data_IF_202475148952
#
_entry.id   IF_202475148952
#
_cell.length_a   1.000
_cell.length_b   1.000
_cell.length_c   1.000
_cell.angle_alpha   90.00
_cell.angle_beta   90.00
_cell.angle_gamma   90.00
#
_symmetry.space_group_name_H-M   'P 1'
#
loop_
_entity.id
_entity.type
_entity.pdbx_description
1 polymer ?
#
# COMPACT_ATOMS: atom_id res chain seq x y z
N UNK A 1 35.37 -6.17 -30.35
CA UNK A 1 34.59 -6.85 -31.50
C UNK A 1 33.55 -7.05 -30.67
N UNK A 2 32.09 -6.28 -30.73
CA UNK A 2 30.15 -7.15 -30.24
C UNK A 2 30.74 -8.15 -30.52
N UNK A 3 30.35 -8.97 -29.35
CA UNK A 3 29.92 -10.60 -29.32
C UNK A 3 28.39 -10.64 -29.66
N UNK A 4 28.80 -11.31 -31.34
CA UNK A 4 27.30 -11.72 -31.67
C UNK A 4 26.83 -13.08 -30.78
N UNK A 5 25.04 -12.94 -30.51
CA UNK A 5 24.46 -14.14 -29.82
C UNK A 5 24.64 -15.32 -30.49
N UNK A 6 25.11 -16.70 -29.86
CA UNK A 6 24.93 -17.83 -30.19
C UNK A 6 23.95 -18.60 -29.34
N UNK A 7 23.47 -19.23 -30.06
CA UNK A 7 22.70 -20.19 -30.29
C UNK A 7 22.81 -21.03 -28.86
N UNK A 8 24.02 -21.63 -28.21
CA UNK A 8 24.46 -22.70 -26.99
C UNK A 8 24.50 -21.57 -26.03
N UNK A 9 23.97 -20.19 -25.76
CA UNK A 9 24.14 -19.50 -24.62
C UNK A 9 22.68 -19.80 -24.26
N UNK A 10 21.42 -20.08 -24.83
CA UNK A 10 20.37 -20.76 -24.06
C UNK A 10 20.59 -21.93 -23.38
N UNK A 11 21.24 -22.75 -24.08
CA UNK A 11 21.28 -24.29 -23.73
C UNK A 11 21.43 -24.50 -22.69
N UNK A 12 22.99 -23.86 -22.01
CA UNK A 12 23.28 -24.02 -20.59
C UNK A 12 23.08 -22.82 -19.52
N UNK A 13 22.13 -23.95 -18.84
CA UNK A 13 21.88 -23.18 -17.07
C UNK A 13 23.49 -22.79 -16.90
N UNK A 14 23.06 -21.59 -17.07
CA UNK A 14 24.47 -21.30 -16.75
C UNK A 14 24.07 -20.53 -15.18
N UNK A 15 24.42 -21.34 -14.89
CA UNK A 15 24.90 -20.23 -13.05
C UNK A 15 25.82 -19.32 -12.90
N UNK A 16 24.99 -18.47 -13.40
CA UNK A 16 25.44 -16.81 -13.69
C UNK A 16 25.83 -16.71 -11.97
N UNK A 17 27.27 -16.51 -12.45
CA UNK A 17 28.37 -15.75 -11.06
C UNK A 17 27.96 -14.29 -10.95
N UNK A 18 27.43 -14.01 -9.60
CA UNK A 18 26.98 -12.48 -8.80
C UNK A 18 27.78 -11.61 -9.25
N UNK A 19 29.30 -11.83 -9.86
CA UNK A 19 30.39 -11.25 -9.89
C UNK A 19 30.83 -10.47 -11.47
N UNK A 20 29.52 -10.75 -12.31
CA UNK A 20 29.81 -10.17 -13.56
C UNK A 20 29.01 -9.20 -13.84
N UNK A 21 27.83 -9.25 -13.13
CA UNK A 21 26.49 -8.19 -13.20
C UNK A 21 26.36 -7.78 -11.72
N UNK A 22 25.74 -6.44 -11.58
CA UNK A 22 25.84 -5.62 -10.32
C UNK A 22 25.18 -6.52 -9.56
N UNK A 23 25.79 -6.32 -7.72
CA UNK A 23 25.22 -7.57 -6.66
C UNK A 23 23.65 -7.69 -7.24
N UNK A 24 23.06 -8.50 -7.59
CA UNK A 24 21.79 -8.94 -7.98
C UNK A 24 20.82 -9.37 -6.25
N UNK A 25 19.64 -8.99 -5.39
CA UNK A 25 19.14 -9.16 -4.46
C UNK A 25 18.23 -10.46 -4.65
N UNK A 26 18.49 -11.76 -4.36
CA UNK A 26 17.79 -12.83 -4.79
C UNK A 26 16.26 -12.59 -4.31
N UNK A 27 15.95 -13.21 -5.24
CA UNK A 27 14.12 -12.59 -5.51
C UNK A 27 14.00 -14.12 -4.80
N UNK A 28 12.76 -13.78 -3.30
CA UNK A 28 11.97 -14.66 -2.76
C UNK A 28 10.96 -15.81 -3.34
N UNK A 29 11.54 -17.06 -3.56
CA UNK A 29 10.68 -17.50 -4.21
C UNK A 29 8.96 -18.04 -3.31
N UNK A 30 7.68 -17.19 -3.93
CA UNK A 30 6.47 -17.63 -2.92
C UNK A 30 5.66 -18.24 -3.52
N UNK A 31 4.68 -18.82 -3.06
CA UNK A 31 4.21 -20.41 -3.39
C UNK A 31 2.62 -19.28 -4.21
N UNK A 32 2.01 -19.70 -4.52
CA UNK A 32 0.79 -19.53 -5.04
C UNK A 32 -0.49 -19.29 -4.68
N UNK A 33 -0.31 -20.03 -3.14
CA UNK A 33 -1.41 -19.55 -2.13
C UNK A 33 -0.71 -18.70 -0.99
N UNK A 34 0.49 -17.81 -1.60
CA UNK A 34 0.84 -17.12 -0.39
C UNK A 34 -0.25 -15.88 -0.29
N UNK A 35 -1.10 -15.33 -1.34
CA UNK A 35 -2.02 -14.02 -1.12
C UNK A 35 -3.11 -14.59 -0.14
N UNK A 36 -3.58 -15.62 -0.33
CA UNK A 36 -4.61 -16.07 0.87
C UNK A 36 -4.21 -16.19 2.23
N UNK A 37 -2.75 -16.91 2.00
CA UNK A 37 -2.08 -16.58 3.85
C UNK A 37 -2.13 -14.98 4.12
N UNK A 38 -1.76 -13.91 3.36
CA UNK A 38 -1.69 -12.92 3.32
C UNK A 38 -3.10 -11.82 3.92
N UNK A 39 -4.08 -12.57 3.60
CA UNK A 39 -5.28 -12.12 3.75
C UNK A 39 -5.73 -12.50 4.85
N UNK A 40 -5.88 -13.64 5.62
CA UNK A 40 -5.94 -14.42 6.78
C UNK A 40 -5.10 -13.80 7.80
N UNK A 41 -3.56 -13.26 7.75
CA UNK A 41 -2.96 -12.10 8.27
C UNK A 41 -3.84 -11.08 8.68
N UNK A 42 -4.50 -10.23 7.55
CA UNK A 42 -4.69 -8.99 7.70
C UNK A 42 -5.80 -9.16 8.90
N UNK A 43 -7.20 -10.42 8.53
CA UNK A 43 -7.77 -10.34 9.26
C UNK A 43 -7.67 -10.78 10.59
N UNK A 44 -6.67 -11.36 11.15
CA UNK A 44 -6.46 -11.82 12.32
C UNK A 44 -5.49 -10.54 12.85
N UNK A 45 -5.28 -9.65 12.20
CA UNK A 45 -4.84 -8.24 12.54
C UNK A 45 -6.14 -7.20 13.22
N UNK A 46 -6.88 -7.51 12.05
CA UNK A 46 -8.11 -7.07 12.26
C UNK A 46 -9.18 -6.98 14.01
N UNK A 47 -9.19 -8.22 14.37
CA UNK A 47 -9.80 -9.02 14.95
C UNK A 47 -9.01 -8.92 16.45
N UNK A 48 -7.58 -9.17 16.40
CA UNK A 48 -6.87 -8.35 17.38
C UNK A 48 -6.39 -7.10 17.84
N UNK A 49 -6.18 -6.36 16.70
CA UNK A 49 -6.47 -4.69 17.36
C UNK A 49 -7.40 -4.06 16.74
N UNK A 50 -8.93 -4.55 17.90
CA UNK A 50 -10.17 -3.86 17.16
C UNK A 50 -10.49 -2.61 17.26
N UNK A 51 -9.62 -1.51 18.25
CA UNK A 51 -9.79 -0.37 18.45
C UNK A 51 -9.11 0.55 17.31
N UNK A 52 -7.87 0.43 16.46
CA UNK A 52 -6.64 0.93 15.97
C UNK A 52 -8.02 -0.06 14.46
N UNK A 53 -8.19 -1.20 14.16
CA UNK A 53 -9.05 -1.63 13.07
C UNK A 53 -10.19 -0.23 12.91
N UNK A 54 -11.09 -0.09 14.11
CA UNK A 54 -12.47 0.12 13.96
C UNK A 54 -12.25 1.74 13.66
N UNK A 55 -11.04 2.53 14.63
CA UNK A 55 -10.89 3.83 14.31
C UNK A 55 -10.74 4.31 13.00
N UNK A 56 -9.64 3.60 12.12
CA UNK A 56 -9.12 3.73 10.76
C UNK A 56 -10.69 3.36 9.53
N UNK A 57 -10.70 2.33 10.07
CA UNK A 57 -12.53 2.14 9.14
C UNK A 57 -13.88 2.99 9.28
N UNK A 58 -13.85 3.60 10.59
CA UNK A 58 -14.68 4.62 10.83
C UNK A 58 -14.23 5.53 10.22
N UNK A 59 -13.11 6.36 10.27
CA UNK A 59 -12.60 7.43 9.14
C UNK A 59 -12.75 7.15 7.71
N UNK A 60 -12.27 6.19 7.15
CA UNK A 60 -12.78 5.66 5.65
C UNK A 60 -14.18 6.06 5.40
N UNK A 61 -15.17 5.15 6.09
CA UNK A 61 -16.73 5.41 6.49
C UNK A 61 -17.32 6.75 6.20
N UNK A 62 -16.82 7.75 7.74
CA UNK A 62 -16.67 9.21 7.39
C UNK A 62 -16.20 9.60 6.12
N UNK A 63 -15.23 9.12 5.68
CA UNK A 63 -15.21 9.86 4.20
C UNK A 63 -16.01 9.61 3.45
N UNK A 64 -16.35 8.93 3.28
CA UNK A 64 -17.68 8.29 2.40
C UNK A 64 -18.75 8.83 2.08
N UNK A 65 -19.11 8.67 3.58
CA UNK A 65 -20.64 9.32 3.74
C UNK A 65 -20.24 10.98 3.97
N UNK A 66 -19.56 11.72 3.90
CA UNK A 66 -19.13 13.06 3.49
C UNK A 66 -19.66 13.16 1.87
N UNK A 67 -18.95 12.56 1.09
CA UNK A 67 -18.76 12.86 -0.56
C UNK A 67 -19.97 12.30 -0.58
N UNK A 68 -20.94 11.32 -0.35
CA UNK A 68 -22.39 11.14 -0.66
C UNK A 68 -23.15 12.22 -0.22
N UNK A 69 -23.19 12.79 1.02
CA UNK A 69 -23.58 13.92 1.65
C UNK A 69 -23.56 14.97 0.71
N UNK A 70 -22.36 15.51 0.34
CA UNK A 70 -21.74 16.49 -1.10
C UNK A 70 -22.53 16.77 -2.05
N UNK A 71 -22.83 15.29 -2.48
CA UNK A 71 -23.30 15.25 -3.63
C UNK A 71 -24.70 15.73 -3.62
N UNK A 72 -25.50 15.08 -2.60
CA UNK A 72 -26.67 15.73 -2.04
C UNK A 72 -27.32 16.95 -2.01
N UNK A 73 -26.14 17.32 -1.21
CA UNK A 73 -26.54 18.78 -1.34
C UNK A 73 -26.20 19.50 -2.22
N UNK A 74 -24.85 19.47 -3.72
CA UNK A 74 -24.68 20.40 -4.40
C UNK A 74 -25.80 20.04 -5.83
N UNK A 75 -27.33 19.07 -5.71
CA UNK A 75 -28.50 18.71 -6.53
C UNK A 75 -27.87 18.40 -7.67
N UNK A 76 -26.30 17.93 -8.48
CA UNK A 76 -25.59 18.28 -9.35
C UNK A 76 -24.55 16.84 -9.38
N UNK A 77 -24.97 16.72 -10.28
CA UNK A 77 -24.07 14.93 -10.33
C UNK A 77 -22.39 14.96 -11.32
N UNK A 78 -21.99 16.05 -11.23
CA UNK A 78 -20.99 16.56 -12.00
C UNK A 78 -19.98 15.93 -10.29
N UNK A 79 -20.36 16.42 -9.49
CA UNK A 79 -19.10 16.48 -8.34
C UNK A 79 -18.83 14.86 -8.23
N UNK A 80 -19.62 14.01 -8.43
CA UNK A 80 -19.48 12.29 -8.46
C UNK A 80 -17.61 11.90 -8.73
N UNK A 81 -17.85 12.39 -9.55
CA UNK A 81 -16.49 12.19 -10.72
C UNK A 81 -15.56 12.21 -9.66
N UNK A 82 -14.72 13.80 -9.56
CA UNK A 82 -13.80 13.78 -8.47
C UNK A 82 -13.72 13.87 -7.21
N UNK A 83 -14.86 13.26 -7.12
CA UNK A 83 -15.05 12.95 -5.28
C UNK A 83 -15.14 11.08 -5.22
N UNK A 84 -14.63 10.54 -6.10
CA UNK A 84 -14.59 8.98 -5.97
C UNK A 84 -12.70 9.29 -6.10
N UNK A 85 -12.39 10.27 -7.18
CA UNK A 85 -10.64 10.39 -7.37
C UNK A 85 -10.13 10.94 -5.82
N UNK A 86 -10.82 11.76 -5.31
CA UNK A 86 -10.35 11.80 -3.45
C UNK A 86 -10.54 11.05 -2.59
N UNK A 87 -11.93 10.12 -2.88
CA UNK A 87 -11.82 8.95 -1.57
C UNK A 87 -10.59 8.25 -2.44
N UNK A 88 -10.49 7.82 -3.48
CA UNK A 88 -9.73 6.48 -4.23
C UNK A 88 -7.96 7.07 -3.27
N UNK A 89 -7.95 8.52 -3.05
CA UNK A 89 -6.43 9.24 -2.59
C UNK A 89 -6.42 8.79 -0.74
N UNK A 90 -7.68 8.65 -0.33
CA UNK A 90 -7.74 8.63 1.39
C UNK A 90 -7.36 7.26 1.39
N UNK A 91 -7.38 5.82 0.99
CA UNK A 91 -7.68 5.04 0.98
C UNK A 91 -6.33 4.48 1.32
N UNK A 92 -5.14 4.78 0.75
CA UNK A 92 -3.42 4.33 0.61
C UNK A 92 -3.03 5.48 2.10
N UNK A 93 -3.45 6.64 2.23
CA UNK A 93 -3.08 7.12 3.26
C UNK A 93 -3.82 6.47 4.70
N UNK A 94 -4.62 6.08 4.81
CA UNK A 94 -5.57 5.22 5.92
C UNK A 94 -4.99 4.00 5.77
N UNK A 95 -4.58 3.58 5.02
CA UNK A 95 -3.95 2.35 5.07
C UNK A 95 -2.18 1.77 5.32
N UNK A 96 -1.76 2.98 5.24
CA UNK A 96 -0.36 3.67 6.12
C UNK A 96 -0.40 3.24 7.53
N UNK A 97 -1.46 3.92 8.06
CA UNK A 97 -1.86 3.90 9.55
C UNK A 97 -1.82 2.75 9.90
N UNK A 98 -2.37 1.50 9.45
CA UNK A 98 -2.49 0.22 9.68
C UNK A 98 -1.81 -1.08 9.36
N UNK A 99 -0.63 -0.73 8.41
CA UNK A 99 0.26 -0.93 8.05
C UNK A 99 1.94 -0.65 9.16
N UNK A 100 1.45 0.57 9.49
CA UNK A 100 2.69 0.91 10.89
C UNK A 100 2.09 0.06 12.33
N UNK A 101 0.56 -0.21 12.41
CA UNK A 101 0.45 -0.39 13.72
C UNK A 101 0.56 -2.12 13.56
N UNK A 102 0.58 -2.80 12.56
CA UNK A 102 0.61 -4.37 11.91
C UNK A 102 1.95 -4.49 12.39
N UNK A 103 2.79 -3.77 11.69
CA UNK A 103 4.66 -3.72 12.13
C UNK A 103 4.54 -3.53 13.13
N UNK A 104 4.31 -2.69 14.16
CA UNK A 104 4.44 -2.60 15.51
C UNK A 104 3.82 -3.71 16.37
N UNK A 105 3.14 -4.35 16.00
CA UNK A 105 2.27 -5.84 16.22
C UNK A 105 3.24 -7.20 16.20
N UNK A 106 3.72 -7.20 14.85
CA UNK A 106 4.69 -7.91 14.56
C UNK A 106 6.35 -8.53 15.07
N UNK A 107 6.27 -6.98 15.43
CA UNK A 107 7.62 -6.76 16.71
C UNK A 107 7.95 -6.77 17.98
N UNK A 108 6.61 -7.33 18.32
CA UNK A 108 6.02 -7.60 19.53
C UNK A 108 5.88 -6.60 20.32
N UNK A 109 5.55 -5.41 19.64
CA UNK A 109 5.43 -4.12 20.73
C UNK A 109 3.53 -3.75 20.60
N UNK A 110 3.38 -2.79 22.27
CA UNK A 110 1.81 -2.64 21.68
C UNK A 110 1.53 -2.23 20.79
N UNK A 111 0.67 -1.62 19.78
CA UNK A 111 -0.06 -0.89 18.71
C UNK A 111 -0.47 0.27 19.32
N UNK A 112 -0.48 1.25 19.01
CA UNK A 112 -0.57 2.70 19.46
C UNK A 112 -1.61 3.35 19.11
N UNK A 113 -2.74 3.82 19.13
CA UNK A 113 -3.24 4.57 17.65
C UNK A 113 -2.41 6.16 17.53
N UNK A 114 -1.92 6.57 18.91
CA UNK A 114 -1.14 7.72 18.83
C UNK A 114 0.24 7.92 17.94
N UNK A 115 0.97 6.65 17.94
CA UNK A 115 1.90 6.14 16.91
C UNK A 115 2.04 5.84 15.81
N UNK A 116 0.90 5.30 15.37
CA UNK A 116 0.48 5.30 13.91
C UNK A 116 0.21 6.61 13.14
N UNK A 117 -0.96 7.12 14.17
CA UNK A 117 -0.99 8.66 13.13
C UNK A 117 -0.04 9.56 13.31
N UNK A 118 0.98 10.03 14.57
CA UNK A 118 2.17 10.04 14.05
C UNK A 118 3.05 9.65 13.08
N UNK A 119 2.88 8.15 12.50
CA UNK A 119 3.78 7.69 11.18
C UNK A 119 3.46 8.15 10.05
N UNK A 120 1.77 8.22 9.90
CA UNK A 120 1.41 8.61 8.64
C UNK A 120 2.13 10.36 8.34
N UNK A 121 2.10 11.04 9.38
CA UNK A 121 2.52 12.53 9.25
C UNK A 121 3.94 12.57 8.91
N UNK A 122 5.14 11.48 9.21
CA UNK A 122 6.53 11.41 9.23
C UNK A 122 7.08 11.28 7.67
N UNK A 123 6.48 11.21 6.67
CA UNK A 123 6.75 11.53 5.58
C UNK A 123 5.87 11.69 4.56
N UNK A 124 5.03 12.81 4.94
CA UNK A 124 3.94 13.76 4.46
C UNK A 124 4.69 14.23 3.17
N UNK A 125 6.06 14.63 2.94
CA UNK A 125 6.51 15.11 1.52
C UNK A 125 6.23 14.33 0.38
N UNK A 126 6.26 12.98 0.25
CA UNK A 126 5.97 11.78 -0.83
C UNK A 126 4.51 11.90 -1.08
N UNK A 127 4.08 11.75 0.15
CA UNK A 127 2.00 11.66 -0.25
C UNK A 127 1.66 12.87 -0.77
N UNK A 128 1.91 14.01 -0.33
CA UNK A 128 1.60 15.61 -0.64
C UNK A 128 1.96 15.63 -1.93
N UNK A 129 3.09 15.07 -2.37
CA UNK A 129 3.56 15.15 -3.78
C UNK A 129 2.88 14.19 -4.94
N UNK A 130 2.52 12.93 -4.01
CA UNK A 130 1.25 11.99 -5.01
C UNK A 130 0.40 12.54 -5.53
N UNK A 131 -0.41 13.09 -4.36
CA UNK A 131 -1.41 14.42 -3.97
C UNK A 131 -1.46 15.09 -4.97
N UNK A 132 -0.57 15.73 -5.00
CA UNK A 132 -0.66 17.08 -6.12
C UNK A 132 -0.38 16.38 -7.88
N UNK A 133 0.22 15.76 -7.81
CA UNK A 133 0.65 15.18 -8.87
C UNK A 133 -0.44 14.68 -9.83
N UNK A 134 -1.42 13.72 -8.81
CA UNK A 134 -2.82 13.30 -9.16
C UNK A 134 -4.20 14.52 -9.28
N UNK A 135 -3.90 15.52 -8.55
CA UNK A 135 -4.59 16.47 -8.93
C UNK A 135 -4.38 17.65 -10.22
N UNK A 136 -2.97 17.62 -10.89
CA UNK A 136 -2.95 18.23 -11.67
C UNK A 136 -3.04 17.30 -12.73
N UNK A 137 -2.61 15.79 -13.25
CA UNK A 137 -2.67 15.26 -14.16
C UNK A 137 -4.36 14.99 -14.50
#
# INVERSE_FOLDING_TARGET
MPRTVNSDDFQKKHEVRDQDYAKTIPCNQLSVSAPFHWLALGLHDLIRMPIISAFYGLCFTAAAVAIVLLVQWQGTHLVIMPSLVVYMLIGPFLALGLYDAAWEREKGHKPSLFHSMKAIGRNSTSQWAFAVLLAVA
#
